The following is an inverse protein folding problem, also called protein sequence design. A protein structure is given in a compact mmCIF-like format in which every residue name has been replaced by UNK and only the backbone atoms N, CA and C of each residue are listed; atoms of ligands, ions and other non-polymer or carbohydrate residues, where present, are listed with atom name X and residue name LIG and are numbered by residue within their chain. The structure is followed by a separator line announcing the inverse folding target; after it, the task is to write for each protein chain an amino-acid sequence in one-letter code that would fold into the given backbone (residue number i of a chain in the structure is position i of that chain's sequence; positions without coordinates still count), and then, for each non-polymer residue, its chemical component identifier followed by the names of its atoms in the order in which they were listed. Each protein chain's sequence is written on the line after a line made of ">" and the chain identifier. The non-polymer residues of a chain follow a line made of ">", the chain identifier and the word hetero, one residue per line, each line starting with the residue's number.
data_IF_552158523850
#
_entry.id   IF_552158523850
#
_cell.length_a   1.000
_cell.length_b   1.000
_cell.length_c   1.000
_cell.angle_alpha   90.00
_cell.angle_beta   90.00
_cell.angle_gamma   90.00
#
_symmetry.space_group_name_H-M   'P 1'
#
loop_
_entity.id
_entity.type
_entity.pdbx_description
1 polymer ?
#
# COMPACT_ATOMS: atom_id res chain seq x y z
N UNK A 1 10.89 -22.84 -10.05
CA UNK A 1 10.70 -21.80 -9.52
C UNK A 1 9.66 -21.85 -8.65
N UNK A 2 9.87 -21.57 -7.26
CA UNK A 2 8.82 -21.70 -6.42
C UNK A 2 7.70 -20.08 -6.32
N UNK A 3 6.44 -19.72 -6.94
CA UNK A 3 5.22 -19.01 -6.39
C UNK A 3 5.48 -18.87 -4.89
N UNK A 4 5.96 -18.32 -4.11
CA UNK A 4 6.08 -17.46 -2.85
C UNK A 4 4.62 -16.79 -2.52
N UNK A 5 3.74 -16.58 -3.26
CA UNK A 5 2.31 -16.17 -2.77
C UNK A 5 1.79 -16.55 -1.84
N UNK A 6 1.45 -16.28 -0.91
CA UNK A 6 0.83 -16.55 0.63
C UNK A 6 -0.50 -16.11 0.50
N UNK A 7 -1.30 -15.65 0.22
CA UNK A 7 -2.41 -14.83 -0.09
C UNK A 7 -2.54 -13.85 -1.29
N UNK A 8 -4.17 -14.36 -1.84
CA UNK A 8 -4.64 -13.22 -2.90
C UNK A 8 -4.44 -11.99 -2.85
N UNK A 9 -3.78 -11.26 -4.02
CA UNK A 9 -4.18 -9.69 -4.01
C UNK A 9 -5.38 -9.16 -4.77
N UNK A 10 -5.77 -8.47 -3.88
CA UNK A 10 -7.52 -7.79 -3.72
C UNK A 10 -7.37 -5.95 -4.61
N UNK A 11 -7.90 -6.45 -5.91
CA UNK A 11 -7.65 -4.95 -6.36
C UNK A 11 -9.04 -3.94 -5.97
N UNK A 12 -8.04 -2.73 -5.31
CA UNK A 12 -8.60 -1.96 -4.54
C UNK A 12 -9.57 -1.13 -5.47
N UNK A 13 -10.91 -1.14 -5.16
CA UNK A 13 -11.58 -0.01 -5.53
C UNK A 13 -11.38 1.39 -4.59
N UNK A 14 -11.25 2.46 -5.22
CA UNK A 14 -11.04 3.81 -5.04
C UNK A 14 -9.31 3.82 -4.95
N UNK A 15 -9.01 4.92 -5.67
CA UNK A 15 -7.78 5.58 -5.98
C UNK A 15 -7.04 6.20 -4.81
N UNK A 16 -6.49 5.70 -3.84
CA UNK A 16 -6.42 5.59 -2.46
C UNK A 16 -4.49 6.21 -2.51
N UNK A 17 -4.44 7.17 -2.74
CA UNK A 17 -3.43 7.83 -2.97
C UNK A 17 -2.14 8.05 -1.87
N UNK A 18 -0.94 7.49 -2.17
CA UNK A 18 0.31 7.10 -1.61
C UNK A 18 1.32 8.26 -1.83
N UNK A 19 1.98 8.42 -1.16
CA UNK A 19 3.08 9.58 -1.05
C UNK A 19 4.22 9.11 -0.46
N UNK A 20 5.22 9.83 -0.56
CA UNK A 20 6.50 9.38 -0.04
C UNK A 20 6.92 10.96 0.60
N UNK A 21 6.75 10.24 2.72
CA UNK A 21 7.02 11.56 3.19
C UNK A 21 8.12 12.17 3.35
N UNK A 22 8.97 12.10 3.23
CA UNK A 22 10.29 12.81 2.96
C UNK A 22 10.14 14.06 1.75
N UNK A 23 9.62 13.51 0.94
CA UNK A 23 9.49 14.16 -0.50
C UNK A 23 7.89 14.90 -0.66
N UNK A 24 7.14 14.55 0.23
CA UNK A 24 5.90 15.38 0.16
C UNK A 24 5.00 15.21 -1.23
N UNK A 25 5.94 13.85 -2.07
CA UNK A 25 5.16 13.79 -3.61
C UNK A 25 4.49 12.47 -3.88
N UNK A 26 3.38 12.55 -4.41
CA UNK A 26 2.41 11.40 -4.82
C UNK A 26 3.34 10.36 -5.41
N UNK A 27 3.20 9.38 -4.95
CA UNK A 27 3.94 7.91 -4.98
C UNK A 27 2.92 7.62 -6.24
N UNK A 28 1.80 7.64 -6.16
CA UNK A 28 0.66 6.66 -7.02
C UNK A 28 -0.58 6.60 -5.99
N UNK A 29 -1.35 5.18 -6.36
CA UNK A 29 -2.58 4.92 -6.14
C UNK A 29 -2.38 2.70 -5.59
N UNK A 30 -2.67 3.19 -4.48
CA UNK A 30 -2.90 1.73 -3.94
C UNK A 30 -3.58 0.61 -4.93
N UNK A 31 -2.62 -0.42 -4.98
CA UNK A 31 -3.59 -1.31 -5.86
C UNK A 31 -3.80 -2.39 -5.23
N UNK A 32 -3.20 -2.84 -4.46
CA UNK A 32 -2.80 -3.72 -3.29
C UNK A 32 -2.55 -3.44 -1.96
N UNK A 33 -3.15 -3.82 -1.00
CA UNK A 33 -3.13 -3.89 0.81
C UNK A 33 -3.13 -5.40 1.19
N UNK A 34 -1.85 -5.52 1.62
CA UNK A 34 -1.94 -6.78 2.81
C UNK A 34 -1.41 -6.38 4.30
N UNK A 35 -1.67 -7.34 5.17
CA UNK A 35 -0.71 -7.22 6.27
C UNK A 35 0.74 -7.04 6.62
N UNK A 36 1.34 -7.44 5.54
CA UNK A 36 2.92 -7.39 5.34
C UNK A 36 3.37 -6.67 4.00
N UNK A 37 2.85 -5.89 3.50
CA UNK A 37 2.80 -4.84 2.03
C UNK A 37 1.95 -4.41 1.55
N UNK A 38 2.48 -3.44 0.42
CA UNK A 38 1.40 -2.79 -0.55
C UNK A 38 1.80 -2.87 -1.78
N UNK A 39 0.95 -2.68 -3.29
CA UNK A 39 1.54 -2.76 -4.32
C UNK A 39 1.27 -1.06 -4.61
N UNK A 40 1.99 -0.11 -5.32
CA UNK A 40 1.38 1.17 -5.65
C UNK A 40 1.62 0.93 -7.26
N UNK A 41 0.73 1.67 -7.92
CA UNK A 41 0.66 1.78 -9.41
C UNK A 41 0.83 3.56 -9.45
N UNK A 42 1.85 3.95 -10.12
CA UNK A 42 1.88 5.68 -10.13
C UNK A 42 3.27 5.49 -11.54
N UNK A 43 3.87 6.80 -11.32
CA UNK A 43 4.71 7.35 -12.33
C UNK A 43 6.13 7.21 -11.84
N UNK A 44 6.10 7.15 -10.37
CA UNK A 44 8.02 7.55 -9.79
C UNK A 44 8.67 6.08 -9.60
N UNK A 45 9.55 6.15 -10.48
CA UNK A 45 10.42 4.89 -10.19
C UNK A 45 11.12 4.99 -8.51
N UNK A 46 11.30 3.44 -8.27
CA UNK A 46 12.11 4.05 -6.87
C UNK A 46 13.42 2.57 -7.22
N UNK A 47 14.26 3.06 -6.29
CA UNK A 47 15.39 2.03 -6.26
C UNK A 47 14.85 0.72 -5.02
N UNK A 48 15.14 0.00 -5.64
CA UNK A 48 15.39 -1.34 -4.78
C UNK A 48 15.88 -1.39 -3.45
N UNK A 49 15.35 -2.36 -2.47
CA UNK A 49 15.79 -2.10 -1.04
C UNK A 49 15.99 -0.93 -0.42
N UNK A 50 15.81 -0.19 -0.54
CA UNK A 50 15.33 1.44 -0.09
C UNK A 50 14.24 1.58 0.79
N UNK A 51 14.48 1.97 1.90
CA UNK A 51 13.71 2.18 3.33
C UNK A 51 12.63 3.27 3.10
N UNK A 52 11.41 3.36 2.86
CA UNK A 52 10.62 4.61 2.95
C UNK A 52 9.89 4.96 3.66
N UNK A 53 9.63 6.36 4.09
CA UNK A 53 7.93 5.89 4.78
C UNK A 53 6.83 6.07 4.21
N UNK A 54 5.75 5.52 3.68
CA UNK A 54 4.79 5.54 3.21
C UNK A 54 3.89 6.54 3.98
N UNK A 55 2.80 7.22 2.73
CA UNK A 55 1.54 8.22 3.77
C UNK A 55 0.81 7.55 3.00
N UNK A 56 -0.17 6.53 3.37
CA UNK A 56 -1.58 6.32 3.05
C UNK A 56 -2.86 7.08 3.61
N UNK A 57 -3.81 7.45 2.57
CA UNK A 57 -4.60 8.29 2.96
C UNK A 57 -5.94 7.46 2.57
N UNK A 58 -6.24 6.66 3.58
CA UNK A 58 -7.34 5.60 3.92
C UNK A 58 -8.54 6.79 3.56
N UNK A 59 -9.84 6.67 2.27
CA UNK A 59 -11.21 6.91 2.79
C UNK A 59 -11.32 7.59 4.04
N UNK A 60 -12.22 8.58 4.30
CA UNK A 60 -12.57 8.74 5.95
C UNK A 60 -13.46 8.06 6.18
N UNK A 61 -14.55 7.25 5.02
CA UNK A 61 -15.32 5.91 5.28
C UNK A 61 -14.78 4.70 5.78
N UNK A 62 -13.16 4.56 5.37
CA UNK A 62 -12.94 3.10 5.51
C UNK A 62 -12.21 2.87 7.00
N UNK A 63 -12.16 3.41 7.82
CA UNK A 63 -12.78 3.37 8.94
C UNK A 63 -12.78 4.60 9.87
N UNK A 64 -13.78 5.42 10.72
CA UNK A 64 -14.15 6.23 11.75
C UNK A 64 -13.11 6.42 12.83
N UNK A 65 -11.92 5.08 12.95
CA UNK A 65 -11.42 5.19 14.10
C UNK A 65 -9.58 5.72 13.86
N UNK A 66 -9.14 5.71 12.37
CA UNK A 66 -8.00 5.70 11.47
C UNK A 66 -7.54 7.13 11.87
N UNK A 67 -6.56 6.88 12.06
CA UNK A 67 -5.60 8.61 11.88
C UNK A 67 -5.42 8.57 10.65
N UNK A 68 -6.05 9.45 9.95
CA UNK A 68 -5.82 9.93 8.45
C UNK A 68 -4.85 11.25 8.99
N UNK A 69 -3.51 11.04 8.02
CA UNK A 69 -3.08 10.34 7.21
C UNK A 69 -2.45 9.46 7.71
N UNK A 70 -2.53 7.93 7.62
CA UNK A 70 -1.75 6.54 8.39
C UNK A 70 -0.31 6.68 7.64
N UNK A 71 0.73 6.67 8.39
CA UNK A 71 1.91 6.04 8.10
C UNK A 71 2.59 5.07 8.33
N UNK A 72 3.26 4.42 7.44
CA UNK A 72 4.28 3.04 7.62
C UNK A 72 5.37 2.96 6.87
N UNK A 73 6.64 2.46 7.61
CA UNK A 73 8.20 2.01 6.98
C UNK A 73 7.75 0.70 6.08
N UNK A 74 8.75 0.93 5.20
CA UNK A 74 8.38 0.36 3.94
C UNK A 74 9.15 -0.32 3.09
N UNK A 75 10.43 -1.29 2.63
CA UNK A 75 11.07 -1.28 1.88
C UNK A 75 10.77 -1.41 0.71
N UNK A 76 11.69 -0.93 -0.66
CA UNK A 76 10.86 -1.45 -2.03
C UNK A 76 11.56 -2.67 -2.03
N UNK A 77 10.87 -3.70 -2.69
CA UNK A 77 10.80 -4.61 -3.14
C UNK A 77 11.59 -4.82 -4.19
N UNK A 78 10.41 -4.17 -5.15
CA UNK A 78 10.90 -3.66 -6.57
C UNK A 78 9.96 -3.11 -7.17
N UNK A 79 10.28 -2.32 -8.26
CA UNK A 79 9.66 -1.18 -9.31
C UNK A 79 10.00 -1.51 -10.56
N UNK A 80 9.04 -1.56 -11.57
CA UNK A 80 9.21 -1.78 -12.89
C UNK A 80 8.02 -0.88 -13.28
N UNK A 81 8.21 -0.62 -15.11
CA UNK A 81 6.98 -0.35 -15.88
C UNK A 81 6.44 -1.49 -16.36
N UNK A 82 4.65 -1.13 -16.36
CA UNK A 82 3.80 -2.02 -16.97
C UNK A 82 4.10 -1.72 -18.83
N UNK A 83 2.97 -2.28 -19.55
CA UNK A 83 2.67 -2.22 -20.89
C UNK A 83 2.44 -0.79 -20.89
N UNK A 84 1.48 -0.24 -20.30
CA UNK A 84 0.69 0.83 -20.00
C UNK A 84 1.80 2.13 -19.50
N UNK A 85 3.53 2.03 -19.23
CA UNK A 85 4.39 3.04 -18.94
C UNK A 85 4.21 3.29 -17.50
N UNK A 86 3.21 2.66 -16.67
CA UNK A 86 3.39 2.81 -15.13
C UNK A 86 3.85 2.19 -14.25
N UNK A 87 4.49 3.15 -13.40
CA UNK A 87 5.28 2.54 -12.54
C UNK A 87 4.32 1.45 -11.50
N UNK A 88 4.95 0.14 -11.64
CA UNK A 88 4.19 -0.60 -10.06
C UNK A 88 5.43 -1.13 -9.58
N UNK A 89 5.09 -0.22 -8.19
CA UNK A 89 6.48 -0.47 -7.45
C UNK A 89 5.55 -1.28 -5.76
N UNK A 90 5.81 -2.61 -5.43
CA UNK A 90 6.22 -3.52 -4.65
C UNK A 90 7.13 -2.66 -3.28
N UNK A 91 5.87 -2.67 -2.17
CA UNK A 91 6.63 -2.45 -0.89
C UNK A 91 6.06 -3.62 0.26
N UNK A 92 7.06 -3.70 1.11
CA UNK A 92 7.19 -4.56 2.41
C UNK A 92 7.17 -3.96 3.07
N UNK A 93 6.31 -4.02 4.06
CA UNK A 93 6.15 -3.34 5.61
C UNK A 93 7.27 -3.42 6.47
N UNK A 94 8.03 -2.69 7.05
CA UNK A 94 9.09 -2.92 8.06
C UNK A 94 8.92 -1.95 9.20
N UNK A 95 8.72 -2.98 10.64
CA UNK A 95 9.06 -2.47 11.83
C UNK A 95 7.32 -1.87 12.31
N UNK A 96 6.69 -2.71 11.88
CA UNK A 96 4.79 -2.91 11.97
C UNK A 96 4.91 -2.90 13.58
N UNK A 97 4.09 -1.82 13.94
CA UNK A 97 3.70 -1.92 15.93
C UNK A 97 2.44 -2.19 15.40
N UNK A 98 2.06 -3.53 16.72
CA UNK A 98 0.95 -3.81 17.13
C UNK A 98 -0.46 -2.95 16.41
N UNK A 99 -0.33 -1.57 16.68
CA UNK A 99 -1.23 -0.34 16.21
C UNK A 99 -1.57 -1.04 15.01
N UNK A 100 -0.88 -0.60 14.17
CA UNK A 100 -0.81 -0.65 12.98
C UNK A 100 -1.19 -1.43 12.06
N UNK A 101 -0.68 -2.61 12.78
CA UNK A 101 -1.56 -3.84 12.53
C UNK A 101 -2.62 -4.42 12.29
N UNK A 102 -3.32 -3.71 13.57
CA UNK A 102 -4.69 -3.55 13.94
C UNK A 102 -5.49 -2.55 12.98
N UNK A 103 -4.74 -1.55 12.35
CA UNK A 103 -5.71 -0.28 11.45
C UNK A 103 -5.42 -1.05 10.08
N UNK A 104 -4.10 -2.10 9.52
CA UNK A 104 -4.39 -2.99 8.24
C UNK A 104 -5.22 -3.76 8.35
N UNK A 105 -5.81 -4.33 9.21
CA UNK A 105 -6.52 -5.67 9.22
C UNK A 105 -7.98 -4.82 9.37
N UNK A 106 -8.39 -3.81 10.17
CA UNK A 106 -9.25 -3.08 10.15
C UNK A 106 -9.78 -2.87 8.83
N UNK A 107 -8.99 -1.75 8.23
CA UNK A 107 -9.18 -1.24 6.76
C UNK A 107 -9.22 -2.59 5.67
N UNK A 108 -7.98 -3.35 5.59
CA UNK A 108 -8.77 -4.51 5.23
C UNK A 108 -9.81 -5.72 4.77
N UNK A 109 -10.08 -5.72 5.98
CA UNK A 109 -11.53 -6.26 6.25
C UNK A 109 -12.78 -5.74 5.97
N UNK A 110 -12.61 -4.07 6.18
CA UNK A 110 -14.09 -3.20 5.08
C UNK A 110 -13.87 -2.86 4.36
N UNK A 111 -12.43 -3.06 3.52
CA UNK A 111 -12.52 -3.45 2.03
C UNK A 111 -13.45 -4.74 1.45
N UNK A 112 -13.11 -5.88 2.19
CA UNK A 112 -13.54 -6.87 1.94
C UNK A 112 -15.25 -7.19 1.60
N UNK A 113 -15.89 -6.70 2.57
CA UNK A 113 -17.11 -6.29 2.95
C UNK A 113 -18.02 -5.09 1.50
N UNK A 114 -17.24 -4.32 1.37
CA UNK A 114 -17.62 -3.88 0.18
C UNK A 114 -17.42 -4.19 -1.32
N UNK A 115 -16.99 -5.50 -1.57
CA UNK A 115 -16.90 -6.22 -2.79
C UNK A 115 -18.15 -6.88 -2.65
N UNK A 116 -19.16 -7.28 -1.90
CA UNK A 116 -19.99 -7.99 -1.92
C UNK A 116 -21.60 -7.51 -2.14
N UNK A 117 -21.90 -6.73 -2.60
CA UNK A 117 -22.94 -6.25 -3.15
C UNK A 117 -22.82 -5.44 -4.69
#
# INVERSE_FOLDING_TARGET
>A
MFDKRKEPRKKLMAFTPVYILKLKTLLGYLEDLTIHGARVVGDVPLEADKIVTLVINFPKDTASLLPTPFTINARVVRSQHDEAQFVNTGFEFVDITPEQTRILEAVIQRYEFKRGV
#
